data_IF_759622180427
#
_entry.id   IF_759622180427
#
_cell.length_a   1.000
_cell.length_b   1.000
_cell.length_c   1.000
_cell.angle_alpha   90.00
_cell.angle_beta   90.00
_cell.angle_gamma   90.00
#
_symmetry.space_group_name_H-M   'P 1'
#
loop_
_entity.id
_entity.type
_entity.pdbx_description
1 polymer ?
#
# COMPACT_ATOMS: atom_id res chain seq x y z
N UNK A 1 -22.47 49.71 49.53
CA UNK A 1 -21.35 51.21 49.96
C UNK A 1 -20.27 49.76 49.55
N UNK A 2 -19.10 50.59 48.61
CA UNK A 2 -18.37 51.00 48.33
C UNK A 2 -17.31 50.26 48.77
N UNK A 3 -16.50 49.50 47.40
CA UNK A 3 -15.31 50.27 46.98
C UNK A 3 -14.27 50.58 48.33
N UNK A 4 -12.71 50.02 48.02
CA UNK A 4 -11.90 50.01 47.09
C UNK A 4 -10.78 49.35 46.95
N UNK A 5 -9.57 48.58 46.24
CA UNK A 5 -8.35 48.16 46.00
C UNK A 5 -6.99 48.63 47.19
N UNK A 6 -6.24 47.96 47.61
CA UNK A 6 -4.89 48.13 46.51
C UNK A 6 -4.34 46.72 46.86
N UNK A 7 -3.47 46.42 45.64
CA UNK A 7 -2.27 45.57 44.95
C UNK A 7 -0.54 46.10 46.10
N UNK A 8 0.00 45.39 46.14
CA UNK A 8 1.56 45.47 45.98
C UNK A 8 2.24 43.96 45.91
N UNK A 9 3.00 44.41 44.78
CA UNK A 9 4.04 43.19 44.24
C UNK A 9 4.80 42.20 45.00
N UNK A 10 5.52 40.91 44.80
CA UNK A 10 7.04 40.42 44.89
C UNK A 10 7.04 39.39 45.82
N UNK A 11 6.88 37.95 44.75
CA UNK A 11 7.27 36.93 45.56
C UNK A 11 7.93 36.34 44.39
N UNK A 12 9.22 36.49 44.34
CA UNK A 12 10.47 36.05 44.00
C UNK A 12 10.82 34.68 44.50
N UNK A 13 10.32 33.08 43.97
CA UNK A 13 11.12 32.01 44.03
C UNK A 13 12.70 32.48 43.67
N UNK A 14 13.33 31.29 44.68
CA UNK A 14 14.34 30.35 44.56
C UNK A 14 14.72 29.37 45.44
N UNK A 15 14.09 27.89 45.19
CA UNK A 15 14.51 27.13 46.39
C UNK A 15 15.87 26.33 46.50
N UNK A 16 16.30 25.93 47.05
CA UNK A 16 17.99 25.45 46.98
C UNK A 16 18.38 23.90 46.58
N UNK A 17 19.21 23.68 46.07
CA UNK A 17 19.79 22.27 45.84
C UNK A 17 19.17 20.75 46.27
N UNK A 18 19.22 20.39 45.60
CA UNK A 18 19.63 18.80 45.97
C UNK A 18 20.22 17.67 45.25
N UNK A 19 21.36 16.89 45.62
CA UNK A 19 22.02 16.48 44.53
C UNK A 19 21.93 14.92 44.15
N UNK A 20 21.80 13.87 42.49
CA UNK A 20 21.96 12.69 42.99
C UNK A 20 22.60 12.98 41.97
N UNK A 21 23.70 11.63 42.15
CA UNK A 21 25.00 10.64 41.90
C UNK A 21 24.41 10.24 39.91
N UNK A 22 25.61 10.45 39.29
CA UNK A 22 25.88 9.98 37.98
C UNK A 22 27.09 8.75 39.32
N UNK A 23 27.12 7.18 38.38
CA UNK A 23 28.10 7.18 37.62
C UNK A 23 27.81 6.18 36.38
N UNK A 24 28.73 6.90 35.15
CA UNK A 24 29.18 5.54 34.05
C UNK A 24 28.70 4.75 33.31
N UNK A 25 28.72 5.05 32.07
CA UNK A 25 28.91 4.09 30.94
C UNK A 25 27.61 2.99 30.33
N UNK A 26 27.12 3.70 29.54
CA UNK A 26 26.55 2.18 28.49
C UNK A 26 26.99 3.13 26.79
N UNK A 27 28.03 3.22 26.12
CA UNK A 27 28.47 3.24 25.06
C UNK A 27 27.61 2.21 24.69
N UNK A 28 26.35 2.63 23.74
CA UNK A 28 25.68 1.43 23.18
C UNK A 28 25.38 1.77 21.89
N UNK A 29 26.69 1.45 20.79
CA UNK A 29 25.79 1.17 19.14
C UNK A 29 24.60 1.96 18.68
N UNK A 30 24.45 3.34 18.45
CA UNK A 30 24.05 3.75 17.44
C UNK A 30 23.67 2.70 16.14
N UNK A 31 22.67 1.78 16.20
CA UNK A 31 22.55 0.25 15.38
C UNK A 31 22.07 1.42 14.25
N UNK A 32 23.17 0.98 12.93
CA UNK A 32 22.74 1.44 11.67
C UNK A 32 21.17 1.77 11.87
N UNK A 33 21.03 2.73 11.29
CA UNK A 33 19.52 3.36 10.85
C UNK A 33 19.38 1.77 9.82
N UNK A 34 17.84 1.14 9.88
CA UNK A 34 17.66 0.32 8.63
C UNK A 34 17.40 1.35 8.04
N UNK A 35 18.27 0.84 6.52
CA UNK A 35 18.19 1.10 5.51
C UNK A 35 16.96 1.72 4.66
N UNK A 36 16.76 2.84 4.49
CA UNK A 36 15.50 3.29 4.16
C UNK A 36 14.87 2.36 3.13
N UNK A 37 13.86 1.84 3.48
CA UNK A 37 13.35 0.37 2.88
C UNK A 37 12.39 1.01 1.50
N UNK A 38 12.41 -0.08 0.47
CA UNK A 38 13.08 0.59 -1.10
C UNK A 38 11.31 1.12 -1.25
N UNK A 39 11.27 2.44 -2.21
CA UNK A 39 10.40 2.68 -3.33
C UNK A 39 10.04 1.49 -4.37
N UNK A 40 9.18 0.42 -4.72
CA UNK A 40 8.44 -0.11 -5.85
C UNK A 40 9.34 1.14 -6.87
N UNK A 41 10.14 1.59 -7.05
CA UNK A 41 10.57 1.82 -8.29
C UNK A 41 11.27 -0.13 -9.17
N UNK A 42 11.38 0.55 -10.76
CA UNK A 42 11.59 -0.46 -11.74
C UNK A 42 13.08 -1.66 -11.34
N UNK A 43 13.47 -0.84 -9.80
CA UNK A 43 14.44 -1.78 -9.94
C UNK A 43 14.16 -2.56 -8.98
N UNK A 44 12.95 -2.44 -8.06
CA UNK A 44 12.76 -3.20 -7.06
C UNK A 44 12.03 -4.51 -7.86
N UNK A 45 11.44 -4.38 -8.73
CA UNK A 45 10.85 -4.77 -9.79
C UNK A 45 11.85 -5.87 -10.38
N UNK A 46 13.07 -5.07 -10.78
CA UNK A 46 14.38 -5.66 -11.09
C UNK A 46 14.82 -7.06 -10.17
N UNK A 47 15.07 -6.52 -8.54
CA UNK A 47 15.72 -7.30 -7.87
C UNK A 47 14.78 -8.61 -7.27
N UNK A 48 13.22 -8.48 -7.53
CA UNK A 48 12.77 -8.98 -7.45
C UNK A 48 12.28 -9.85 -9.06
N UNK A 49 13.34 -9.69 -9.63
CA UNK A 49 13.34 -10.56 -11.42
C UNK A 49 14.77 -11.84 -11.04
N UNK A 50 15.65 -11.17 -10.31
CA UNK A 50 17.55 -12.03 -10.06
C UNK A 50 17.28 -13.09 -8.88
N UNK A 51 15.64 -13.06 -8.23
CA UNK A 51 15.60 -14.42 -7.03
C UNK A 51 14.40 -15.58 -7.52
N UNK A 52 14.81 -15.99 -8.57
CA UNK A 52 13.86 -17.50 -8.94
C UNK A 52 14.45 -18.42 -8.47
N UNK A 53 13.66 -19.36 -7.52
CA UNK A 53 12.35 -19.69 -7.32
C UNK A 53 11.66 -18.44 -6.04
N UNK A 54 10.90 -18.20 -5.37
CA UNK A 54 10.73 -17.25 -4.69
C UNK A 54 10.66 -17.97 -3.22
N UNK A 55 11.03 -17.41 -2.24
CA UNK A 55 10.84 -18.44 -0.85
C UNK A 55 9.25 -18.44 -0.63
N UNK A 56 8.70 -18.88 0.49
CA UNK A 56 7.31 -19.13 0.92
C UNK A 56 6.87 -17.44 1.41
N UNK A 57 7.92 -16.74 2.14
CA UNK A 57 8.14 -15.61 2.82
C UNK A 57 8.32 -14.54 2.27
N UNK A 58 8.93 -14.53 0.65
CA UNK A 58 8.83 -13.70 -0.41
C UNK A 58 7.65 -13.65 -1.48
N UNK A 59 7.08 -14.78 -1.26
CA UNK A 59 5.45 -15.08 -2.26
C UNK A 59 4.44 -14.40 -1.31
N UNK A 60 4.65 -14.59 -0.38
CA UNK A 60 3.45 -13.65 0.38
C UNK A 60 3.58 -12.42 0.74
N UNK A 61 5.05 -11.84 0.45
CA UNK A 61 4.81 -10.30 0.56
C UNK A 61 4.96 -9.77 -0.60
N UNK A 62 5.56 -10.46 -1.85
CA UNK A 62 4.68 -9.97 -2.95
C UNK A 62 2.98 -10.44 -3.30
N UNK A 63 2.38 -11.51 -2.35
CA UNK A 63 0.87 -10.98 -2.99
C UNK A 63 0.63 -9.88 -1.93
N UNK A 64 1.33 -9.73 -0.78
CA UNK A 64 0.62 -8.30 -0.31
C UNK A 64 0.94 -6.98 -0.96
N UNK A 65 1.90 -7.33 -1.31
CA UNK A 65 2.23 -5.63 -2.01
C UNK A 65 1.15 -5.81 -3.49
N UNK A 66 1.21 -6.86 -3.95
CA UNK A 66 -0.18 -7.01 -5.59
C UNK A 66 -1.55 -6.57 -4.65
N UNK A 67 -1.93 -6.97 -3.87
CA UNK A 67 -3.17 -6.38 -2.58
C UNK A 67 -3.24 -5.06 -2.73
N UNK A 68 -2.39 -4.21 -2.12
CA UNK A 68 -2.27 -2.93 -1.78
C UNK A 68 -2.07 -1.97 -2.92
N UNK A 69 -1.25 -2.66 -4.05
CA UNK A 69 -1.01 -2.24 -5.31
C UNK A 69 -2.56 -1.99 -5.63
N UNK A 70 -3.03 -3.22 -5.97
CA UNK A 70 -4.78 -3.23 -6.77
C UNK A 70 -5.67 -2.39 -5.84
N UNK A 71 -5.28 -2.13 -4.53
CA UNK A 71 -6.40 -1.56 -3.74
C UNK A 71 -6.44 0.27 -3.88
N UNK A 72 -4.63 0.45 -4.00
CA UNK A 72 -4.39 1.95 -4.83
C UNK A 72 -5.12 2.30 -5.83
N UNK A 73 -4.85 1.64 -6.86
CA UNK A 73 -5.45 2.00 -8.42
C UNK A 73 -6.83 1.43 -7.95
N UNK A 74 -7.60 0.58 -7.42
CA UNK A 74 -8.82 0.90 -6.83
C UNK A 74 -9.64 1.77 -6.68
N UNK A 75 -8.70 2.79 -5.61
CA UNK A 75 -9.03 4.26 -5.38
C UNK A 75 -8.85 5.44 -6.12
N UNK A 76 -7.99 5.40 -7.16
CA UNK A 76 -8.12 6.31 -8.18
C UNK A 76 -9.25 6.33 -9.40
N UNK A 77 -9.50 4.94 -9.02
CA UNK A 77 -11.16 5.09 -9.82
C UNK A 77 -12.16 5.74 -9.09
N UNK A 78 -12.10 5.96 -8.07
CA UNK A 78 -13.39 6.60 -7.03
C UNK A 78 -13.43 8.16 -7.72
N UNK A 79 -12.56 8.80 -7.71
CA UNK A 79 -12.52 10.37 -8.22
C UNK A 79 -13.42 10.41 -9.80
N UNK A 80 -13.35 9.51 -10.56
CA UNK A 80 -13.42 9.57 -12.02
C UNK A 80 -15.39 9.10 -12.18
N UNK A 81 -15.62 7.97 -11.27
CA UNK A 81 -17.06 7.57 -11.35
C UNK A 81 -18.19 8.78 -10.58
N UNK A 82 -17.64 9.53 -9.67
CA UNK A 82 -18.43 10.84 -9.86
C UNK A 82 -18.69 11.79 -10.79
N UNK A 83 -17.93 11.20 -11.67
CA UNK A 83 -18.30 12.69 -13.08
C UNK A 83 -18.66 11.61 -14.06
N UNK A 84 -18.68 10.34 -14.03
CA UNK A 84 -19.72 9.44 -15.45
C UNK A 84 -20.92 10.20 -15.55
N UNK A 85 -21.24 10.30 -17.19
CA UNK A 85 -22.52 10.81 -17.87
C UNK A 85 -23.42 10.51 -17.58
N UNK A 86 -23.59 9.01 -17.24
CA UNK A 86 -24.87 8.16 -17.82
C UNK A 86 -25.08 6.95 -16.45
N UNK A 87 -26.26 6.35 -16.25
CA UNK A 87 -26.41 5.73 -15.39
C UNK A 87 -25.57 4.62 -15.62
N UNK A 88 -25.88 4.57 -16.74
CA UNK A 88 -25.21 2.61 -17.31
C UNK A 88 -23.72 2.68 -17.42
N UNK A 89 -23.10 3.60 -17.94
CA UNK A 89 -21.51 3.71 -17.48
C UNK A 89 -20.89 3.81 -16.09
N UNK A 90 -21.74 4.37 -14.98
CA UNK A 90 -21.54 4.24 -13.92
C UNK A 90 -22.32 2.90 -13.20
N UNK A 91 -22.85 2.02 -13.72
CA UNK A 91 -23.17 0.76 -13.54
C UNK A 91 -22.03 -0.08 -13.71
N UNK A 92 -21.44 -0.29 -14.82
CA UNK A 92 -20.45 -1.25 -16.04
C UNK A 92 -19.51 -0.46 -14.55
N UNK A 93 -18.92 0.56 -14.62
CA UNK A 93 -17.77 0.85 -13.47
C UNK A 93 -18.04 0.52 -12.04
N UNK A 94 -19.12 0.59 -11.15
CA UNK A 94 -19.37 0.07 -10.09
C UNK A 94 -19.17 -1.38 -10.06
N UNK A 95 -19.51 -2.35 -10.93
CA UNK A 95 -19.60 -3.70 -11.19
C UNK A 95 -17.84 -3.75 -11.50
N UNK A 96 -17.23 -3.23 -12.57
CA UNK A 96 -15.63 -3.92 -12.62
C UNK A 96 -15.35 -3.55 -11.21
N UNK A 97 -15.05 -2.15 -10.29
CA UNK A 97 -14.84 -2.04 -9.41
C UNK A 97 -14.87 -2.61 -8.32
N UNK A 98 -16.20 -3.64 -7.99
CA UNK A 98 -16.52 -4.61 -7.01
C UNK A 98 -15.70 -6.13 -7.38
N UNK A 99 -15.48 -6.01 -8.94
CA UNK A 99 -14.51 -7.17 -9.40
C UNK A 99 -13.28 -7.44 -8.92
N UNK A 100 -12.64 -5.84 -8.99
CA UNK A 100 -11.42 -5.41 -8.62
C UNK A 100 -10.80 -5.88 -6.98
N UNK A 101 -12.31 -5.47 -6.49
CA UNK A 101 -12.16 -5.79 -4.95
C UNK A 101 -12.19 -7.12 -4.44
N UNK A 102 -12.55 -8.13 -5.23
CA UNK A 102 -13.14 -9.26 -5.17
C UNK A 102 -11.22 -9.85 -5.26
N UNK A 103 -11.12 -9.17 -6.38
CA UNK A 103 -9.45 -9.91 -6.86
C UNK A 103 -8.29 -9.18 -5.17
N UNK A 104 -8.64 -8.84 -4.94
CA UNK A 104 -7.72 -7.99 -3.55
C UNK A 104 -8.45 -8.79 -2.62
N UNK A 105 -9.44 -9.30 -2.20
CA UNK A 105 -10.04 -10.63 -0.91
C UNK A 105 -9.25 -11.45 -1.39
N UNK A 106 -9.66 -11.96 -2.91
CA UNK A 106 -9.07 -13.19 -3.44
C UNK A 106 -7.28 -13.43 -2.95
N UNK A 107 -6.59 -12.31 -3.16
CA UNK A 107 -4.94 -12.20 -3.09
C UNK A 107 -4.68 -12.37 -1.39
N UNK A 108 -5.89 -11.70 -0.64
CA UNK A 108 -5.47 -12.15 0.52
C UNK A 108 -5.82 -13.17 1.54
N UNK A 109 -6.48 -13.98 0.55
CA UNK A 109 -7.11 -15.02 1.11
C UNK A 109 -5.90 -16.14 0.93
N UNK A 110 -5.25 -15.99 -0.73
CA UNK A 110 -4.09 -17.09 -0.36
C UNK A 110 -3.14 -16.68 0.74
N UNK A 111 -2.69 -15.34 0.70
CA UNK A 111 -1.80 -14.72 2.32
C UNK A 111 -2.05 -16.20 3.30
N UNK A 112 -3.29 -15.47 3.63
CA UNK A 112 -4.12 -16.31 5.15
C UNK A 112 -3.49 -17.91 5.23
N UNK A 113 -3.90 -18.39 3.91
CA UNK A 113 -3.63 -19.83 3.57
C UNK A 113 -2.39 -20.17 3.62
N UNK A 114 -1.71 -19.51 3.37
CA UNK A 114 -0.06 -19.09 3.59
C UNK A 114 0.27 -19.56 4.91
N UNK A 115 -0.52 -19.22 6.14
CA UNK A 115 -0.02 -18.96 7.51
C UNK A 115 0.58 -17.50 8.23
N UNK A 116 0.38 -16.62 7.16
CA UNK A 116 0.24 -15.43 7.47
C UNK A 116 -0.46 -14.08 7.48
N UNK A 117 -0.91 -13.32 8.87
CA UNK A 117 -2.03 -12.45 8.66
C UNK A 117 -1.41 -11.35 8.29
N UNK A 118 -2.64 -10.94 7.07
CA UNK A 118 -2.48 -9.39 6.06
C UNK A 118 -1.96 -8.35 7.01
N UNK A 119 -2.18 -8.17 8.31
CA UNK A 119 -1.73 -7.32 9.27
C UNK A 119 -0.41 -7.16 9.46
N UNK A 120 0.57 -8.30 9.86
CA UNK A 120 1.98 -8.34 9.65
C UNK A 120 2.72 -8.18 8.45
N UNK A 121 2.15 -8.09 7.55
CA UNK A 121 2.84 -8.20 5.92
C UNK A 121 2.75 -6.97 5.42
N UNK A 122 1.47 -5.89 5.88
CA UNK A 122 1.13 -4.49 5.20
C UNK A 122 2.47 -4.25 4.79
N UNK A 123 3.12 -3.96 3.39
CA UNK A 123 3.37 -2.96 2.94
C UNK A 123 3.36 -1.35 2.83
N UNK A 124 5.28 -0.78 3.43
CA UNK A 124 5.24 0.40 3.77
C UNK A 124 4.65 1.55 2.68
N UNK A 125 4.14 2.61 3.04
CA UNK A 125 3.74 4.03 2.13
C UNK A 125 4.84 4.25 1.23
N UNK A 126 6.31 4.36 1.66
CA UNK A 126 7.11 4.41 0.80
C UNK A 126 7.85 3.29 -0.38
N UNK A 127 7.44 1.89 0.00
CA UNK A 127 7.68 0.60 -1.61
C UNK A 127 6.29 0.81 -1.79
N UNK A 128 5.11 1.73 -1.67
CA UNK A 128 4.00 2.10 -2.70
C UNK A 128 3.99 3.17 -2.77
N UNK A 129 4.41 4.11 -3.17
CA UNK A 129 4.80 5.27 -4.17
C UNK A 129 4.70 5.13 -5.72
N UNK A 130 3.76 6.08 -6.50
CA UNK A 130 3.69 6.15 -8.09
C UNK A 130 3.16 4.44 -9.06
N UNK A 131 2.40 3.46 -7.97
CA UNK A 131 1.78 2.41 -8.75
C UNK A 131 0.86 2.84 -10.09
N UNK A 132 1.31 1.75 -10.67
CA UNK A 132 0.67 2.09 -12.02
C UNK A 132 0.05 0.64 -12.29
N UNK A 133 -0.60 0.29 -13.55
CA UNK A 133 -1.06 -0.76 -14.04
C UNK A 133 -0.45 -1.82 -14.72
N UNK A 134 0.68 -1.35 -15.19
CA UNK A 134 2.28 -2.17 -15.65
C UNK A 134 2.66 -2.82 -14.30
N UNK A 135 2.67 -1.73 -13.17
CA UNK A 135 3.61 -2.46 -11.85
C UNK A 135 2.73 -3.81 -11.37
N UNK A 136 1.54 -4.03 -11.63
CA UNK A 136 0.89 -4.69 -10.75
C UNK A 136 0.89 -6.24 -11.51
N UNK A 137 0.46 -6.02 -12.96
CA UNK A 137 0.58 -7.03 -13.68
C UNK A 137 2.49 -7.52 -13.50
N UNK A 138 3.59 -6.97 -13.96
CA UNK A 138 4.67 -7.81 -13.79
C UNK A 138 4.97 -7.89 -12.53
N UNK A 139 4.03 -7.76 -11.20
CA UNK A 139 3.98 -8.19 -9.86
C UNK A 139 3.34 -9.75 -10.05
N UNK A 140 2.14 -9.64 -10.51
CA UNK A 140 1.52 -11.17 -10.74
C UNK A 140 2.37 -12.04 -11.64
N UNK A 141 2.92 -11.95 -12.68
CA UNK A 141 3.97 -12.53 -13.42
C UNK A 141 4.97 -13.22 -12.79
N UNK A 142 5.83 -12.19 -12.05
CA UNK A 142 6.54 -12.59 -11.21
C UNK A 142 6.17 -13.73 -10.03
N UNK A 143 5.11 -13.62 -9.54
CA UNK A 143 4.61 -14.73 -8.44
C UNK A 143 4.47 -15.82 -9.09
N UNK A 144 3.49 -15.87 -10.20
CA UNK A 144 3.42 -16.98 -11.46
C UNK A 144 4.44 -17.90 -11.60
N UNK A 145 5.24 -16.81 -11.94
CA UNK A 145 6.43 -17.81 -12.38
C UNK A 145 7.45 -17.73 -11.13
N UNK A 146 7.51 -17.41 -9.97
CA UNK A 146 8.31 -17.66 -9.16
C UNK A 146 8.14 -18.56 -7.76
N UNK A 147 6.74 -18.74 -7.56
CA UNK A 147 5.95 -19.59 -7.10
C UNK A 147 6.02 -21.22 -7.64
N UNK A 148 6.51 -22.29 -6.82
CA UNK A 148 5.87 -23.67 -6.67
C UNK A 148 4.88 -24.52 -6.69
N UNK A 149 4.21 -23.36 -5.84
CA UNK A 149 2.53 -23.97 -5.82
C UNK A 149 1.59 -24.07 -6.85
N UNK A 150 1.54 -25.39 -7.10
CA UNK A 150 0.70 -25.40 -8.25
C UNK A 150 -1.19 -24.57 -8.40
N UNK A 151 -1.29 -25.10 -6.93
CA UNK A 151 -2.95 -24.19 -6.53
C UNK A 151 -2.45 -22.55 -6.71
N UNK A 152 -1.77 -21.78 -5.96
CA UNK A 152 -1.21 -20.62 -5.50
C UNK A 152 -1.44 -19.98 -7.48
N UNK A 153 -0.11 -20.66 -8.29
CA UNK A 153 -0.36 -20.14 -9.98
C UNK A 153 -1.68 -20.25 -10.91
N UNK A 154 -2.43 -21.31 -10.21
CA UNK A 154 -3.67 -21.25 -11.03
C UNK A 154 -4.57 -20.20 -10.64
N UNK A 155 -4.80 -19.95 -9.09
CA UNK A 155 -5.22 -19.12 -8.85
C UNK A 155 -4.62 -17.49 -9.28
N UNK A 156 -3.66 -17.40 -9.39
CA UNK A 156 -3.03 -16.55 -9.72
C UNK A 156 -3.43 -15.81 -11.38
N UNK A 157 -3.40 -16.95 -11.81
CA UNK A 157 -3.41 -16.73 -13.45
C UNK A 157 -4.91 -16.19 -13.54
N UNK A 158 -6.12 -16.74 -12.91
CA UNK A 158 -7.37 -16.43 -12.75
C UNK A 158 -6.95 -14.83 -12.37
N UNK A 159 -6.96 -14.92 -11.68
CA UNK A 159 -6.41 -13.33 -11.28
C UNK A 159 -6.15 -12.43 -11.96
N UNK A 160 -4.99 -12.46 -12.51
CA UNK A 160 -4.22 -11.93 -13.25
C UNK A 160 -5.04 -11.65 -14.77
N UNK A 161 -5.62 -12.65 -15.31
CA UNK A 161 -6.87 -12.71 -16.53
C UNK A 161 -7.61 -12.01 -16.06
N UNK A 162 -8.60 -11.95 -15.26
CA UNK A 162 -9.59 -11.01 -14.94
C UNK A 162 -9.43 -9.57 -14.65
N UNK A 163 -8.20 -9.21 -13.97
CA UNK A 163 -7.73 -8.01 -14.03
C UNK A 163 -7.59 -7.50 -15.19
N UNK A 164 -6.80 -8.19 -16.30
CA UNK A 164 -5.92 -7.93 -17.45
C UNK A 164 -7.50 -7.09 -17.88
N UNK A 165 -9.15 -8.24 -18.07
CA UNK A 165 -9.99 -7.83 -18.94
C UNK A 165 -10.38 -6.49 -17.96
N UNK A 166 -10.40 -6.50 -16.91
CA UNK A 166 -11.07 -5.14 -15.84
C UNK A 166 -10.73 -4.16 -16.38
N UNK A 167 -9.34 -4.23 -16.67
CA UNK A 167 -8.35 -2.78 -17.22
C UNK A 167 -8.26 -2.57 -18.51
N UNK A 168 -8.58 -3.85 -19.21
CA UNK A 168 -9.01 -3.62 -21.12
C UNK A 168 -10.76 -3.08 -21.09
N UNK A 169 -11.39 -3.27 -20.09
CA UNK A 169 -12.51 -2.58 -20.27
C UNK A 169 -12.36 -0.99 -19.38
N UNK A 170 -11.55 -0.59 -18.52
CA UNK A 170 -11.36 0.81 -18.30
C UNK A 170 -10.86 1.79 -19.27
N UNK A 171 -9.47 0.67 -20.21
CA UNK A 171 -9.00 1.62 -21.38
C UNK A 171 -9.68 1.87 -22.04
N UNK A 172 -10.68 1.39 -22.65
CA UNK A 172 -11.92 1.04 -23.63
C UNK A 172 -12.49 2.23 -23.72
N UNK A 173 -13.18 2.94 -22.14
CA UNK A 173 -14.19 3.97 -21.30
C UNK A 173 -12.75 5.08 -21.85
N UNK A 174 -11.85 5.32 -21.81
CA UNK A 174 -10.59 6.08 -21.48
C UNK A 174 -10.53 7.08 -23.21
N UNK A 175 -10.64 5.91 -24.26
CA UNK A 175 -10.80 6.47 -25.70
C UNK A 175 -12.21 6.65 -25.98
N UNK A 176 -13.50 5.79 -25.37
CA UNK A 176 -14.90 5.99 -25.83
C UNK A 176 -15.52 7.32 -24.93
N UNK A 177 -15.19 7.58 -24.25
CA UNK A 177 -15.43 8.70 -22.86
C UNK A 177 -14.95 9.78 -23.51
N UNK A 178 -13.71 10.00 -23.30
CA UNK A 178 -12.76 11.27 -23.69
C UNK A 178 -12.45 11.81 -22.76
N UNK A 179 -14.05 12.05 -21.23
CA UNK A 179 -13.69 12.99 -20.17
C UNK A 179 -12.62 12.17 -18.95
N UNK A 180 -12.47 11.09 -19.54
CA UNK A 180 -11.82 10.27 -18.16
C UNK A 180 -9.94 10.08 -18.27
N UNK A 181 -9.52 10.81 -17.08
CA UNK A 181 -8.18 11.26 -17.15
C UNK A 181 -7.37 9.76 -17.71
N UNK A 182 -6.43 9.89 -18.79
CA UNK A 182 -5.57 8.68 -19.22
C UNK A 182 -4.50 8.22 -18.22
N UNK A 183 -4.50 9.23 -17.44
CA UNK A 183 -3.48 9.02 -16.32
C UNK A 183 -3.51 7.40 -15.58
N UNK A 184 -5.47 7.30 -15.47
CA UNK A 184 -6.03 6.05 -14.91
C UNK A 184 -5.58 4.55 -15.59
N UNK A 185 -4.96 4.57 -16.70
CA UNK A 185 -4.82 3.59 -17.23
C UNK A 185 -3.64 2.87 -17.42
N UNK A 186 -2.53 4.07 -17.07
CA UNK A 186 -0.89 3.92 -16.86
C UNK A 186 -0.57 3.17 -15.91
#
# INVERSE_FOLDING_TARGET
MVAEKFRLEGAVMIRKKGIRQDPVDARSSAAPRPASPPLITRDHIADIRRRLPLTPEETIHALALAAEMLERLIRRLDRPMSRAPHDETRLGWYRMKQRLEAHVRRLRRQMRRMGEPEVQVRPTRSEISDVTWAHLFALYERIIDGTKDIRLRSVLFEIWGETAIEHGWLASWVVDVGDIDPELVR
#
